data_IF_988369552619
#
_entry.id   IF_988369552619
#
_cell.length_a   1.000
_cell.length_b   1.000
_cell.length_c   1.000
_cell.angle_alpha   90.00
_cell.angle_beta   90.00
_cell.angle_gamma   90.00
#
_symmetry.space_group_name_H-M   'P 1'
#
loop_
_entity.id
_entity.type
_entity.pdbx_description
1 polymer ?
#
# COMPACT_ATOMS: atom_id res chain seq x y z
N UNK A 1 -1.98 -17.82 -8.35
CA UNK A 1 -1.00 -17.58 -8.32
C UNK A 1 -0.32 -16.80 -6.92
N UNK A 2 0.05 -16.58 -6.55
CA UNK A 2 0.25 -15.85 -4.92
C UNK A 2 1.22 -14.78 -5.53
N UNK A 3 1.15 -13.15 -5.58
CA UNK A 3 2.14 -12.25 -5.57
C UNK A 3 2.69 -12.23 -3.84
N UNK A 4 4.13 -11.56 -4.38
CA UNK A 4 4.52 -10.99 -2.91
C UNK A 4 5.21 -9.61 -3.09
N UNK A 5 4.72 -8.86 -2.22
CA UNK A 5 5.02 -7.08 -2.55
C UNK A 5 5.81 -7.04 -1.72
N UNK A 6 6.65 -6.09 -1.87
CA UNK A 6 7.23 -5.75 -0.24
C UNK A 6 7.10 -3.76 -0.12
N UNK A 7 6.64 -3.73 1.00
CA UNK A 7 5.94 -2.70 1.68
C UNK A 7 7.02 -2.34 2.21
N UNK A 8 7.16 -0.70 1.93
CA UNK A 8 8.67 0.48 2.08
C UNK A 8 7.49 1.05 3.70
N UNK A 9 7.83 1.46 4.79
CA UNK A 9 7.10 1.97 5.45
C UNK A 9 7.74 3.39 6.09
N UNK A 10 7.53 4.32 6.68
CA UNK A 10 7.96 5.40 7.71
C UNK A 10 7.46 6.11 8.38
N UNK A 11 7.45 6.34 9.86
CA UNK A 11 6.70 7.13 10.61
C UNK A 11 6.79 8.76 9.96
N UNK A 12 5.81 9.31 9.39
CA UNK A 12 5.47 10.59 9.32
C UNK A 12 4.23 11.45 10.41
N UNK A 13 4.77 12.16 11.12
CA UNK A 13 3.82 13.08 12.09
C UNK A 13 2.63 11.76 13.24
N UNK A 14 2.87 10.78 12.79
CA UNK A 14 2.52 10.01 14.40
C UNK A 14 1.98 9.06 13.31
N UNK A 15 1.73 8.88 12.40
CA UNK A 15 1.08 7.79 11.16
C UNK A 15 1.96 7.37 10.99
N UNK A 16 1.67 5.36 10.20
CA UNK A 16 2.44 4.94 9.58
C UNK A 16 2.41 5.39 7.97
N UNK A 17 3.33 5.81 7.28
CA UNK A 17 3.25 5.75 6.01
C UNK A 17 3.97 4.77 5.05
N UNK A 18 3.05 4.40 4.24
CA UNK A 18 3.91 2.95 3.13
C UNK A 18 3.90 3.11 1.79
N UNK A 19 4.54 2.84 1.16
CA UNK A 19 4.10 1.79 -0.40
C UNK A 19 4.48 0.41 -0.80
N UNK A 20 3.53 -0.03 -2.28
CA UNK A 20 4.61 -0.90 -2.35
C UNK A 20 5.92 -0.98 -3.25
N UNK A 21 6.78 -1.17 -3.19
CA UNK A 21 8.15 -1.38 -4.06
C UNK A 21 7.77 -1.45 -5.47
N UNK A 22 7.28 -2.43 -5.63
CA UNK A 22 7.22 -2.62 -7.09
C UNK A 22 6.00 -2.23 -7.56
N UNK A 23 4.96 -1.15 -7.03
CA UNK A 23 3.67 -0.12 -7.65
C UNK A 23 4.40 0.93 -7.04
N UNK A 24 4.63 1.70 -7.60
CA UNK A 24 5.30 2.96 -7.40
C UNK A 24 3.14 4.16 -7.21
N UNK A 25 2.25 3.77 -8.08
CA UNK A 25 0.84 4.23 -7.95
C UNK A 25 0.31 3.44 -6.39
N UNK A 26 0.88 2.44 -5.60
CA UNK A 26 0.04 2.24 -4.41
C UNK A 26 0.93 2.66 -3.46
N UNK A 27 -0.19 3.37 -2.75
CA UNK A 27 0.97 4.04 -1.26
C UNK A 27 -1.12 4.55 -0.56
N UNK A 28 0.12 3.90 0.87
CA UNK A 28 -1.13 4.52 1.82
C UNK A 28 -0.89 4.79 3.31
N UNK A 29 -1.47 5.27 4.13
CA UNK A 29 -1.09 5.56 5.31
C UNK A 29 -2.32 4.60 6.16
N UNK A 30 -2.00 4.80 8.04
CA UNK A 30 -2.52 3.87 9.08
C UNK A 30 -1.87 4.83 10.18
N UNK A 31 -2.62 4.51 10.91
CA UNK A 31 -1.93 5.01 12.50
C UNK A 31 -1.29 3.84 13.38
N UNK A 32 -1.90 2.34 12.69
CA UNK A 32 -1.21 1.42 13.12
C UNK A 32 -0.70 0.44 11.83
N UNK A 33 0.77 -0.10 12.11
CA UNK A 33 0.73 -1.41 11.26
C UNK A 33 0.23 -1.88 10.07
N UNK A 34 -1.01 -2.51 11.08
CA UNK A 34 -1.82 -3.11 10.64
C UNK A 34 -2.94 -2.33 9.87
N UNK A 35 -3.14 -1.44 9.69
CA UNK A 35 -4.37 -0.47 9.60
C UNK A 35 -3.66 0.04 7.69
N UNK A 36 -2.32 0.36 8.18
CA UNK A 36 -1.53 0.55 6.87
C UNK A 36 -1.47 -0.87 6.07
N UNK A 37 -1.54 -1.51 6.63
CA UNK A 37 -1.05 -2.91 5.71
C UNK A 37 -2.70 -3.12 4.89
N UNK A 38 -3.46 -2.49 5.68
CA UNK A 38 -5.16 -3.06 5.06
C UNK A 38 -5.49 -1.89 4.06
N UNK A 39 -4.78 -0.60 4.08
CA UNK A 39 -5.17 0.28 3.38
C UNK A 39 -4.46 -0.10 1.91
N UNK A 40 -3.42 -0.66 2.52
CA UNK A 40 -2.12 -0.86 1.09
C UNK A 40 -2.70 -1.99 0.27
N UNK A 41 -3.62 -2.78 1.27
CA UNK A 41 -4.22 -4.10 -0.05
C UNK A 41 -5.41 -3.21 -0.43
N UNK A 42 -6.25 -2.48 -0.17
CA UNK A 42 -7.57 -1.60 -0.56
C UNK A 42 -7.11 -0.78 -1.63
N UNK A 43 -5.80 0.31 -1.96
CA UNK A 43 -5.40 0.82 -2.38
C UNK A 43 -4.71 -0.17 -3.95
N UNK A 44 -4.73 -1.15 -3.67
CA UNK A 44 -3.64 -1.84 -4.71
C UNK A 44 -5.06 -2.63 -5.75
N UNK A 45 -6.14 -2.89 -5.04
CA UNK A 45 -7.51 -3.72 -5.33
C UNK A 45 -7.95 -2.74 -5.98
N UNK A 46 -8.13 -0.52 -5.71
CA UNK A 46 -8.38 -0.14 -6.38
C UNK A 46 -7.69 -0.19 -7.42
N UNK A 47 -6.36 0.14 -7.82
CA UNK A 47 -5.91 0.17 -8.88
C UNK A 47 -5.98 -1.00 -10.06
N UNK A 48 -5.72 -2.08 -9.27
CA UNK A 48 -6.06 -2.78 -10.23
C UNK A 48 -7.45 -2.68 -10.63
N UNK A 49 -8.57 -2.79 -9.99
CA UNK A 49 -9.64 -2.37 -10.63
C UNK A 49 -10.36 -1.09 -11.92
N UNK A 50 -9.16 0.03 -11.91
CA UNK A 50 -9.32 0.63 -12.56
C UNK A 50 -8.78 0.63 -13.65
N UNK A 51 -7.57 -0.76 -14.08
CA UNK A 51 -6.83 -0.80 -14.99
C UNK A 51 -5.12 0.27 -14.88
N UNK A 52 -5.35 0.78 -13.85
CA UNK A 52 -4.38 1.75 -13.41
C UNK A 52 -2.88 0.86 -13.75
N UNK A 53 -2.63 -0.35 -12.89
CA UNK A 53 -1.58 -1.19 -13.22
C UNK A 53 -0.78 -2.34 -14.59
N UNK A 54 -1.85 -2.03 -15.94
CA UNK A 54 -1.46 -2.65 -16.69
C UNK A 54 -0.48 -1.34 -17.50
#
# INVERSE_FOLDING_TARGET
MKRYFTLEYWMDDGWYVGRLKEIAGVFSQGETLAELEANILDAYNMMRASGGLE
#
